data_IF_495988468739
#
_entry.id   IF_495988468739
#
_cell.length_a   1.000
_cell.length_b   1.000
_cell.length_c   1.000
_cell.angle_alpha   90.00
_cell.angle_beta   90.00
_cell.angle_gamma   90.00
#
_symmetry.space_group_name_H-M   'P 1'
#
loop_
_entity.id
_entity.type
_entity.pdbx_description
1 polymer ?
#
# COMPACT_ATOMS: atom_id res chain seq x y z
N UNK A 1 -3.29 4.20 -10.49
CA UNK A 1 -3.07 3.44 -9.02
C UNK A 1 -3.55 1.66 -9.18
N UNK A 2 -2.68 0.88 -9.73
CA UNK A 2 -3.53 -0.54 -9.15
C UNK A 2 -3.72 -1.09 -7.69
N UNK A 3 -4.51 -1.79 -7.59
CA UNK A 3 -5.29 -2.42 -6.55
C UNK A 3 -5.51 -3.66 -6.14
N UNK A 4 -5.01 -4.77 -5.57
CA UNK A 4 -5.04 -6.40 -5.48
C UNK A 4 -5.57 -6.37 -4.17
N UNK A 5 -6.77 -7.02 -4.86
CA UNK A 5 -7.34 -8.35 -3.24
C UNK A 5 -6.46 -9.07 -2.76
N UNK A 6 -5.99 -8.97 -1.28
CA UNK A 6 -5.09 -9.94 -0.93
C UNK A 6 -5.36 -10.51 0.48
N UNK A 7 -5.32 -11.75 1.20
CA UNK A 7 -4.92 -12.21 2.28
C UNK A 7 -4.55 -11.33 3.32
N UNK A 8 -4.47 -11.18 4.46
CA UNK A 8 -3.88 -10.29 5.34
C UNK A 8 -3.91 -10.91 6.37
N UNK A 9 -3.30 -11.45 7.39
CA UNK A 9 -3.56 -11.83 8.75
C UNK A 9 -2.17 -11.30 9.57
N UNK A 10 -2.85 -11.02 10.71
CA UNK A 10 -1.99 -10.44 11.95
C UNK A 10 -1.94 -11.65 13.06
N UNK A 11 -1.93 -12.60 12.63
CA UNK A 11 -1.57 -13.73 13.94
C UNK A 11 -3.03 -14.33 14.21
N UNK A 12 -4.01 -13.77 14.55
CA UNK A 12 -5.28 -13.73 15.54
C UNK A 12 -6.48 -14.42 14.59
N UNK A 13 -6.29 -13.12 13.50
CA UNK A 13 -7.40 -13.21 12.68
C UNK A 13 -7.03 -12.45 11.16
N UNK A 14 -7.77 -13.19 10.04
CA UNK A 14 -7.56 -13.01 8.54
C UNK A 14 -8.77 -12.18 8.28
N UNK A 15 -7.91 -10.92 7.40
CA UNK A 15 -8.41 -10.32 6.54
C UNK A 15 -8.46 -10.69 4.56
N UNK A 16 -9.84 -11.64 4.38
CA UNK A 16 -9.76 -12.17 2.76
C UNK A 16 -9.77 -10.78 1.94
N UNK A 17 -10.68 -9.74 2.66
CA UNK A 17 -10.51 -8.31 1.47
C UNK A 17 -9.72 -7.75 1.58
N UNK A 18 -8.67 -7.78 2.66
CA UNK A 18 -7.18 -6.60 2.71
C UNK A 18 -6.70 -6.10 0.84
N UNK A 19 -6.30 -5.41 0.92
CA UNK A 19 -5.70 -4.63 -0.51
C UNK A 19 -4.36 -4.29 -0.03
N UNK A 20 -3.60 -4.44 -1.55
CA UNK A 20 -2.28 -4.26 -1.90
C UNK A 20 -2.09 -3.08 -3.05
N UNK A 21 -1.71 -2.38 -3.63
CA UNK A 21 -1.17 -1.39 -4.20
C UNK A 21 -0.21 -0.85 -4.60
N UNK A 22 -0.11 -0.04 -5.74
CA UNK A 22 0.61 1.09 -5.80
C UNK A 22 -0.35 2.24 -6.12
N UNK A 23 0.27 3.47 -5.64
CA UNK A 23 -0.51 4.92 -5.55
C UNK A 23 0.38 5.73 -6.62
N UNK A 24 0.17 6.12 -7.85
CA UNK A 24 1.34 7.16 -8.45
C UNK A 24 1.08 8.42 -8.15
N UNK A 25 -0.04 9.16 -7.74
CA UNK A 25 -0.32 10.67 -7.11
C UNK A 25 0.65 10.53 -5.51
N UNK A 26 0.86 9.51 -4.77
CA UNK A 26 1.70 9.39 -3.35
C UNK A 26 3.35 8.72 -3.76
N UNK A 27 3.20 8.37 -4.46
CA UNK A 27 4.29 7.48 -4.99
C UNK A 27 5.19 6.58 -4.30
N UNK A 28 3.91 5.86 -3.71
CA UNK A 28 3.81 4.90 -2.53
C UNK A 28 2.71 3.24 -2.90
N UNK A 29 3.47 1.99 -2.09
CA UNK A 29 2.82 1.19 -2.41
C UNK A 29 2.04 1.67 -1.24
N UNK A 30 0.75 0.95 -1.17
CA UNK A 30 0.25 0.85 0.00
C UNK A 30 -0.84 -0.14 0.33
N UNK A 31 -0.98 -0.57 1.93
CA UNK A 31 -1.64 -1.60 2.55
C UNK A 31 -2.48 -1.48 3.05
N UNK A 32 -3.78 -1.74 3.10
CA UNK A 32 -5.48 -1.75 3.38
C UNK A 32 -5.66 -3.12 4.39
N UNK A 33 -6.20 -3.09 5.71
CA UNK A 33 -6.65 -4.47 6.38
C UNK A 33 -7.84 -3.79 7.50
N UNK A 34 -8.53 -4.98 7.89
CA UNK A 34 -8.72 -4.79 8.98
C UNK A 34 -10.00 -3.39 9.01
N UNK A 35 -10.89 -3.36 8.24
CA UNK A 35 -11.48 -2.31 8.25
C UNK A 35 -12.72 -2.49 9.83
N UNK A 36 -12.42 -1.08 10.26
CA UNK A 36 -13.59 -1.05 11.41
C UNK A 36 -15.50 -1.29 10.97
N UNK A 37 -16.02 -2.07 11.46
CA UNK A 37 -17.56 -2.07 11.10
C UNK A 37 -18.59 -0.78 11.20
N UNK A 38 -18.29 0.19 11.57
CA UNK A 38 -18.64 1.62 11.73
C UNK A 38 -18.11 2.97 11.14
N UNK A 39 -16.85 2.72 10.62
CA UNK A 39 -15.98 3.80 10.55
C UNK A 39 -15.17 3.49 9.41
N UNK A 40 -15.14 4.66 8.49
CA UNK A 40 -13.75 4.46 7.75
C UNK A 40 -12.40 3.99 7.86
N UNK A 41 -12.23 3.71 9.24
CA UNK A 41 -11.05 3.48 9.48
C UNK A 41 -10.64 1.84 9.45
N UNK A 42 -9.24 1.94 9.31
CA UNK A 42 -8.76 0.50 8.86
C UNK A 42 -7.81 0.21 10.35
N UNK A 43 -7.95 -0.91 10.94
CA UNK A 43 -6.31 -1.28 11.89
C UNK A 43 -5.30 -1.44 10.63
N UNK A 44 -5.07 -1.47 9.93
CA UNK A 44 -3.89 -1.86 9.29
C UNK A 44 -4.00 -0.94 7.55
N UNK A 45 -3.61 0.76 7.71
CA UNK A 45 -3.37 1.20 7.17
C UNK A 45 -2.25 1.80 6.33
N UNK A 46 -1.68 1.83 5.37
CA UNK A 46 -0.03 2.22 5.25
C UNK A 46 -0.29 2.80 4.03
N UNK A 47 1.13 3.75 3.31
CA UNK A 47 0.93 4.30 2.13
C UNK A 47 -0.34 5.32 1.72
N UNK A 48 -0.79 6.41 2.74
CA UNK A 48 -1.37 7.13 3.44
C UNK A 48 -0.45 8.87 2.92
N UNK A 49 0.48 8.57 3.17
CA UNK A 49 1.49 10.07 2.74
C UNK A 49 2.55 9.58 1.61
N UNK A 50 3.09 10.78 0.64
CA UNK A 50 4.46 10.91 -0.40
C UNK A 50 5.18 10.09 0.28
N UNK A 51 5.45 9.36 -0.75
CA UNK A 51 6.78 8.73 -0.70
C UNK A 51 6.90 7.53 0.28
N UNK A 52 6.00 7.20 1.39
CA UNK A 52 5.84 6.65 2.58
C UNK A 52 6.62 5.33 2.10
N UNK A 53 6.18 4.41 1.27
CA UNK A 53 6.75 3.11 1.07
C UNK A 53 7.36 3.33 -0.48
N UNK A 54 7.90 3.68 -0.88
CA UNK A 54 8.82 3.90 -2.59
C UNK A 54 8.59 2.06 -3.34
N UNK A 55 8.89 1.67 -2.31
CA UNK A 55 9.37 -0.33 -2.75
C UNK A 55 8.26 -1.08 -1.88
N UNK A 56 7.87 -2.30 -2.94
CA UNK A 56 7.07 -3.24 -1.96
C UNK A 56 7.90 -3.86 -1.38
N UNK A 57 8.94 -3.76 -1.32
CA UNK A 57 9.91 -4.64 -0.17
C UNK A 57 9.87 -3.55 1.25
N UNK A 58 9.34 -2.12 0.96
CA UNK A 58 9.30 -1.52 2.41
C UNK A 58 8.61 -1.96 2.61
N UNK A 59 7.23 -1.65 2.11
CA UNK A 59 5.68 -1.98 2.91
C UNK A 59 5.72 -3.80 3.42
N UNK A 60 6.23 -4.40 2.70
CA UNK A 60 5.92 -5.90 3.39
C UNK A 60 6.86 -5.84 4.30
N UNK A 61 8.23 -5.18 4.60
CA UNK A 61 8.98 -5.30 5.58
C UNK A 61 8.09 -4.57 6.89
N UNK A 62 7.39 -3.57 6.94
CA UNK A 62 6.84 -3.26 7.57
C UNK A 62 6.01 -3.97 8.24
N UNK A 63 5.15 -4.15 7.20
CA UNK A 63 3.83 -4.91 7.60
C UNK A 63 4.03 -6.00 9.22
N UNK A 64 5.33 -6.83 8.26
CA UNK A 64 5.62 -8.37 9.29
C UNK A 64 6.14 -7.98 10.49
N UNK A 65 6.59 -6.29 10.12
CA UNK A 65 7.37 -5.74 11.69
C UNK A 65 6.21 -5.65 12.76
N UNK A 66 5.17 -4.96 12.23
CA UNK A 66 4.10 -4.46 13.13
C UNK A 66 3.20 -6.04 13.15
N UNK A 67 3.25 -7.10 12.04
CA UNK A 67 2.63 -8.42 13.28
C UNK A 67 1.81 -8.65 12.03
N UNK A 68 1.75 -8.39 10.69
CA UNK A 68 0.95 -8.50 9.86
C UNK A 68 1.66 -9.14 8.63
N UNK A 69 1.01 -10.13 7.54
CA UNK A 69 1.74 -11.32 7.00
C UNK A 69 0.45 -10.74 6.05
N UNK A 70 1.51 -10.81 4.72
CA UNK A 70 0.41 -10.62 3.24
C UNK A 70 0.32 -11.84 2.43
N UNK A 71 -0.56 -12.59 1.89
CA UNK A 71 -1.12 -13.98 1.38
C UNK A 71 -1.54 -13.32 0.05
N UNK A 72 -1.45 -14.19 -0.97
CA UNK A 72 -1.95 -14.37 -1.74
C UNK A 72 -1.38 -13.53 -2.78
N UNK A 73 0.10 -13.33 -2.61
CA UNK A 73 0.35 -12.00 -4.09
C UNK A 73 0.90 -12.77 -5.09
N UNK A 74 0.28 -12.52 -5.86
CA UNK A 74 0.32 -13.19 -7.26
C UNK A 74 1.89 -12.97 -8.15
N UNK A 75 2.80 -13.29 -8.66
CA UNK A 75 3.61 -12.92 -9.56
C UNK A 75 2.98 -11.78 -10.50
N UNK A 76 1.94 -11.89 -11.30
CA UNK A 76 1.46 -10.99 -12.36
C UNK A 76 0.79 -9.38 -11.46
N UNK A 77 0.58 -9.93 -10.43
CA UNK A 77 0.65 -8.47 -9.51
C UNK A 77 1.44 -7.71 -9.07
N UNK A 78 2.50 -8.38 -8.77
CA UNK A 78 3.49 -7.61 -8.20
C UNK A 78 4.32 -7.17 -9.38
N UNK A 79 4.81 -7.98 -10.85
CA UNK A 79 4.63 -7.24 -11.89
C UNK A 79 4.12 -5.53 -12.55
N UNK A 80 2.40 -6.12 -12.56
CA UNK A 80 1.81 -4.89 -12.94
C UNK A 80 2.36 -3.67 -11.87
N UNK A 81 2.20 -3.70 -10.35
CA UNK A 81 2.45 -2.63 -9.10
C UNK A 81 4.30 -2.37 -9.44
N UNK A 82 5.15 -3.38 -9.94
CA UNK A 82 5.84 -2.66 -10.23
C UNK A 82 6.52 -2.08 -11.52
N UNK A 83 5.45 -2.15 -12.22
CA UNK A 83 5.76 -1.70 -13.56
C UNK A 83 5.13 -0.37 -13.56
N UNK A 84 3.84 0.08 -12.62
CA UNK A 84 3.30 1.31 -12.31
C UNK A 84 4.31 1.78 -11.44
N UNK A 85 4.92 1.40 -10.57
CA UNK A 85 6.16 2.42 -9.90
C UNK A 85 6.73 2.76 -10.75
N UNK A 86 8.04 1.99 -11.66
CA UNK A 86 8.90 2.64 -12.21
C UNK A 86 8.18 3.61 -13.56
N UNK A 87 6.92 3.41 -13.28
CA UNK A 87 6.53 4.90 -14.56
C UNK A 87 7.01 6.18 -13.92
N UNK A 88 8.12 7.13 -14.76
CA UNK A 88 8.19 8.27 -13.85
C UNK A 88 6.85 9.07 -13.64
N UNK A 89 6.70 9.71 -12.79
CA UNK A 89 5.62 10.60 -11.98
C UNK A 89 6.35 11.78 -11.16
N UNK A 90 6.28 12.63 -12.33
CA UNK A 90 6.81 14.35 -12.02
C UNK A 90 6.35 15.05 -10.79
N UNK A 91 6.81 15.56 -10.04
CA UNK A 91 6.44 16.58 -9.09
C UNK A 91 4.89 17.18 -9.34
N UNK A 92 4.18 17.13 -8.56
CA UNK A 92 2.89 17.73 -8.72
C UNK A 92 3.21 19.51 -8.52
N UNK A 93 2.39 20.23 -8.41
CA UNK A 93 2.58 21.71 -8.62
C UNK A 93 2.82 22.36 -7.31
N UNK A 94 2.03 21.39 -6.48
CA UNK A 94 1.66 21.18 -4.67
C UNK A 94 3.17 20.91 -4.26
N UNK A 95 3.89 19.85 -4.73
CA UNK A 95 5.57 19.67 -4.14
C UNK A 95 6.18 21.23 -4.91
N UNK A 96 6.18 21.54 -6.12
CA UNK A 96 6.85 22.13 -6.50
C UNK A 96 6.78 23.36 -6.15
N UNK A 97 5.89 23.88 -5.42
CA UNK A 97 5.14 25.19 -4.67
C UNK A 97 5.97 24.30 -3.07
N UNK A 98 6.01 23.64 -2.49
CA UNK A 98 6.38 23.49 -1.52
C UNK A 98 5.64 23.11 -0.25
N UNK A 99 4.10 23.37 -0.75
CA UNK A 99 3.10 22.87 -0.15
C UNK A 99 2.57 21.47 0.28
N UNK A 100 2.74 20.50 -0.76
CA UNK A 100 3.25 19.12 -0.09
C UNK A 100 4.24 18.71 -0.08
N UNK A 101 4.72 17.97 1.08
CA UNK A 101 6.16 17.21 1.60
C UNK A 101 6.06 16.19 1.73
#
# INVERSE_FOLDING_TARGET
MSRYIVEITNGTATDAQGTIGYDPPLRTFFLQGFPHPKTDECALWFGTFLEEFPTLESIIKTSRAQGYEVRGLKREMILAMLKEAGTPHPPSLGERLGIVR
#
